data_IF_854473685764
#
_entry.id   IF_854473685764
#
_cell.length_a   1.000
_cell.length_b   1.000
_cell.length_c   1.000
_cell.angle_alpha   90.00
_cell.angle_beta   90.00
_cell.angle_gamma   90.00
#
_symmetry.space_group_name_H-M   'P 1'
#
loop_
_entity.id
_entity.type
_entity.pdbx_description
1 polymer ?
#
# COMPACT_ATOMS: atom_id res chain seq x y z
N UNK A 1 18.37 14.77 9.45
CA UNK A 1 17.79 14.33 10.53
C UNK A 1 16.95 15.83 11.32
N UNK A 2 18.16 16.69 11.35
CA UNK A 2 17.62 17.74 12.42
C UNK A 2 16.46 18.87 11.55
N UNK A 3 16.18 18.62 10.45
CA UNK A 3 15.06 19.37 9.56
C UNK A 3 13.46 18.35 9.96
N UNK A 4 13.90 16.72 10.40
CA UNK A 4 12.81 16.14 10.54
C UNK A 4 12.54 16.46 11.92
N UNK A 5 13.40 16.38 12.92
CA UNK A 5 13.59 16.22 14.92
C UNK A 5 13.24 17.64 14.97
N UNK A 6 13.75 18.46 14.99
CA UNK A 6 14.05 19.74 15.07
C UNK A 6 12.69 20.84 14.86
N UNK A 7 12.47 21.61 16.25
CA UNK A 7 11.36 22.56 15.75
C UNK A 7 12.01 24.03 15.68
N UNK A 8 12.25 24.05 16.34
CA UNK A 8 13.41 25.29 16.56
C UNK A 8 14.77 25.58 17.05
N UNK A 9 16.00 26.35 17.23
CA UNK A 9 17.27 26.60 17.73
C UNK A 9 17.22 28.07 19.09
N UNK A 10 17.19 28.23 19.46
CA UNK A 10 17.30 29.51 20.30
C UNK A 10 18.87 29.47 20.53
N UNK A 11 19.38 30.44 21.09
CA UNK A 11 20.84 30.68 20.92
C UNK A 11 21.00 32.26 21.87
N UNK A 12 21.97 31.90 22.69
CA UNK A 12 22.68 33.41 23.32
C UNK A 12 23.80 33.04 23.62
N UNK A 13 24.60 34.48 23.04
CA UNK A 13 26.35 34.10 22.97
C UNK A 13 26.68 35.83 23.94
N UNK A 14 27.63 34.99 25.11
CA UNK A 14 27.78 36.05 25.91
C UNK A 14 29.47 35.95 25.57
N UNK A 15 30.01 36.94 25.78
CA UNK A 15 31.54 37.56 25.64
C UNK A 15 32.40 37.52 27.15
N UNK A 16 33.30 36.85 27.31
CA UNK A 16 33.98 36.20 28.58
C UNK A 16 34.90 36.92 28.47
N UNK A 17 35.97 37.51 28.59
CA UNK A 17 37.14 38.66 28.70
C UNK A 17 38.25 38.03 27.41
N UNK A 18 38.11 36.71 27.17
CA UNK A 18 38.80 35.74 26.25
C UNK A 18 38.35 34.78 25.45
N UNK A 19 37.00 34.58 25.58
CA UNK A 19 36.39 33.43 24.91
C UNK A 19 34.52 34.03 25.14
N UNK A 20 33.96 33.28 24.36
CA UNK A 20 32.35 33.30 24.07
C UNK A 20 31.72 31.77 24.72
N UNK A 21 30.70 32.29 25.44
CA UNK A 21 30.10 31.10 26.12
C UNK A 21 28.61 31.46 25.11
N UNK A 22 28.26 30.44 24.52
CA UNK A 22 26.81 30.01 23.69
C UNK A 22 26.13 29.19 24.80
N UNK A 23 25.08 29.31 25.16
CA UNK A 23 23.67 28.75 25.42
C UNK A 23 22.66 28.35 24.21
N UNK A 24 22.71 27.56 23.68
CA UNK A 24 21.82 26.43 22.87
C UNK A 24 20.74 25.94 23.37
N UNK A 25 19.43 25.99 23.17
CA UNK A 25 18.16 25.66 23.60
C UNK A 25 17.66 25.15 22.70
N UNK A 26 17.26 23.69 21.98
CA UNK A 26 16.74 22.91 21.39
C UNK A 26 15.35 22.48 21.29
N UNK A 27 14.56 22.83 21.09
CA UNK A 27 12.70 22.37 20.83
C UNK A 27 12.80 21.52 19.70
N UNK A 28 12.27 20.09 20.25
CA UNK A 28 12.11 18.71 18.88
C UNK A 28 10.65 19.11 19.21
N UNK A 29 10.37 18.82 17.63
CA UNK A 29 8.68 18.55 17.09
C UNK A 29 8.53 16.80 17.07
N UNK A 30 9.73 15.81 17.52
CA UNK A 30 9.78 14.77 17.68
C UNK A 30 9.88 14.16 18.27
N UNK A 31 9.65 12.88 19.16
CA UNK A 31 9.67 12.15 20.11
C UNK A 31 11.08 11.08 19.50
N UNK A 32 11.98 10.94 20.91
CA UNK A 32 13.34 9.85 20.77
C UNK A 32 12.88 8.63 19.99
N UNK A 33 11.58 8.00 20.64
CA UNK A 33 10.61 6.92 20.16
C UNK A 33 10.60 7.13 18.25
N UNK A 34 9.93 8.32 17.81
CA UNK A 34 9.67 8.70 16.46
C UNK A 34 10.81 8.76 15.82
N UNK A 35 12.11 9.21 16.21
CA UNK A 35 13.16 9.49 15.47
C UNK A 35 13.77 8.07 15.49
N UNK A 36 14.05 7.05 16.55
CA UNK A 36 15.07 5.72 16.35
C UNK A 36 13.66 4.98 15.55
N UNK A 37 12.59 5.22 15.54
CA UNK A 37 11.68 4.12 14.69
C UNK A 37 11.96 4.45 13.04
N UNK A 38 13.01 5.66 12.67
CA UNK A 38 12.51 5.77 11.57
C UNK A 38 14.40 4.46 11.04
N UNK A 39 13.16 3.87 9.93
CA UNK A 39 14.47 2.97 8.82
C UNK A 39 14.65 3.46 7.80
N UNK A 40 16.52 2.65 7.38
CA UNK A 40 16.70 2.73 6.70
C UNK A 40 16.16 1.88 4.91
N UNK A 41 15.52 3.08 3.96
CA UNK A 41 15.16 2.25 2.46
C UNK A 41 16.30 2.63 1.29
N UNK A 42 16.72 2.07 0.73
CA UNK A 42 17.61 2.45 -0.48
C UNK A 42 16.94 2.20 -2.15
N UNK A 43 16.44 2.44 -2.59
CA UNK A 43 15.15 2.75 -3.92
C UNK A 43 13.76 2.24 -3.43
N UNK A 44 13.57 2.44 -4.56
CA UNK A 44 11.79 1.67 -4.95
C UNK A 44 11.44 0.29 -3.98
N UNK A 45 12.20 -0.61 -4.38
CA UNK A 45 12.14 -2.02 -3.72
C UNK A 45 11.80 -2.19 -2.34
N UNK A 46 12.83 -1.14 -1.88
CA UNK A 46 12.94 -0.89 -0.57
C UNK A 46 11.93 0.17 0.40
N UNK A 47 11.61 1.02 -0.35
CA UNK A 47 10.43 1.68 0.42
C UNK A 47 9.09 1.06 -0.20
N UNK A 48 8.78 0.25 -1.25
CA UNK A 48 7.56 -0.61 -1.18
C UNK A 48 7.49 -1.59 -0.12
N UNK A 49 8.47 -2.11 0.02
CA UNK A 49 8.33 -3.39 1.24
C UNK A 49 7.91 -2.77 2.54
N UNK A 50 9.28 -1.12 3.07
CA UNK A 50 8.08 -0.42 4.24
C UNK A 50 6.98 -0.09 4.08
N UNK A 51 6.63 -0.15 2.76
CA UNK A 51 5.27 0.72 2.65
C UNK A 51 3.93 -0.69 2.88
N UNK A 52 4.65 -1.37 2.64
CA UNK A 52 3.96 -2.57 2.81
C UNK A 52 3.99 -3.40 3.81
N UNK A 53 4.87 -3.66 4.16
CA UNK A 53 4.95 -3.65 6.00
C UNK A 53 3.84 -2.42 7.20
N UNK A 54 3.57 -1.53 6.24
CA UNK A 54 3.15 -0.02 7.32
C UNK A 54 1.37 -0.50 7.19
N UNK A 55 1.11 -0.86 5.40
CA UNK A 55 -0.02 -1.70 5.42
C UNK A 55 -0.42 -2.86 5.86
N UNK A 56 0.16 -3.63 6.14
CA UNK A 56 -0.02 -4.99 6.15
C UNK A 56 -0.35 -4.72 8.03
N UNK A 57 0.16 -4.01 8.42
CA UNK A 57 -0.01 -3.69 10.31
C UNK A 57 -1.33 -2.99 10.59
N UNK A 58 -1.96 -1.81 9.47
CA UNK A 58 -2.72 -1.70 9.71
C UNK A 58 -2.17 -0.45 10.06
N UNK A 59 -0.60 -0.09 9.95
CA UNK A 59 -0.06 1.40 10.71
C UNK A 59 -0.71 2.45 9.97
N UNK A 60 -0.38 3.75 10.86
CA UNK A 60 -0.68 5.55 10.75
C UNK A 60 0.69 5.92 10.23
N UNK A 61 1.92 5.57 10.88
CA UNK A 61 3.02 6.33 10.33
C UNK A 61 4.35 5.49 9.79
N UNK A 62 4.89 6.05 8.87
CA UNK A 62 6.13 5.84 8.80
C UNK A 62 7.35 6.12 9.02
N UNK A 63 8.42 6.60 8.64
CA UNK A 63 9.55 7.22 8.36
C UNK A 63 10.60 6.37 7.78
N UNK A 64 11.07 7.15 6.63
CA UNK A 64 11.87 6.12 6.08
C UNK A 64 13.09 7.08 5.69
N UNK A 65 14.16 6.79 6.05
CA UNK A 65 15.90 7.13 5.50
C UNK A 65 16.24 6.69 4.50
N UNK A 66 16.11 8.04 3.51
CA UNK A 66 16.93 7.33 1.79
C UNK A 66 17.82 8.19 1.32
N UNK A 67 19.10 7.42 1.36
CA UNK A 67 20.79 8.45 1.10
C UNK A 67 20.70 8.78 -0.40
N UNK A 68 19.90 8.27 -1.08
CA UNK A 68 19.75 9.33 -2.66
C UNK A 68 18.59 9.00 -3.05
N UNK A 69 17.72 10.14 -2.59
CA UNK A 69 16.59 10.18 -3.32
C UNK A 69 16.22 11.37 -4.24
N UNK A 70 15.83 11.51 -4.64
CA UNK A 70 15.21 12.31 -6.40
C UNK A 70 14.01 12.43 -6.89
N UNK A 71 13.16 11.96 -6.33
CA UNK A 71 11.84 12.03 -6.33
C UNK A 71 11.24 13.30 -5.67
N UNK A 72 9.52 12.65 -5.56
CA UNK A 72 8.96 13.84 -5.18
C UNK A 72 7.78 13.16 -4.11
N UNK A 73 6.42 13.68 -3.68
CA UNK A 73 5.47 13.07 -3.18
C UNK A 73 4.71 12.50 -3.82
N UNK A 74 4.52 12.13 -5.05
CA UNK A 74 4.02 11.61 -6.07
C UNK A 74 4.68 10.40 -6.26
N UNK A 75 5.71 10.64 -6.27
CA UNK A 75 6.75 9.12 -6.82
C UNK A 75 5.89 8.63 -5.35
N UNK A 76 6.79 9.00 -3.96
CA UNK A 76 6.04 8.13 -2.99
C UNK A 76 4.53 7.43 -2.75
N UNK A 77 3.85 8.48 -3.45
CA UNK A 77 2.23 7.89 -3.60
C UNK A 77 1.99 6.87 -4.44
N UNK A 78 2.64 6.80 -5.93
CA UNK A 78 2.96 6.03 -6.50
C UNK A 78 3.47 4.94 -6.11
N UNK A 79 4.52 4.76 -5.20
CA UNK A 79 4.92 3.36 -4.73
C UNK A 79 4.43 3.05 -3.56
N UNK A 80 3.45 3.77 -2.73
CA UNK A 80 2.48 3.44 -1.82
C UNK A 80 1.52 2.69 -2.55
N UNK A 81 0.59 3.42 -3.69
CA UNK A 81 -0.49 2.60 -4.38
C UNK A 81 -0.06 0.92 -4.77
N UNK A 82 1.06 1.03 -5.35
CA UNK A 82 2.03 -0.49 -6.22
C UNK A 82 1.72 -1.11 -4.80
N UNK A 83 1.93 -0.88 -3.61
CA UNK A 83 2.17 -1.62 -2.05
C UNK A 83 0.49 -2.39 -1.68
N UNK A 84 -0.16 -1.11 -1.95
CA UNK A 84 -0.96 -1.61 -1.67
C UNK A 84 -2.19 -2.43 -2.15
N UNK A 85 -1.85 -2.27 -3.85
CA UNK A 85 -2.33 -3.48 -4.53
C UNK A 85 -1.89 -4.87 -4.89
N UNK A 86 -0.49 -5.01 -4.51
CA UNK A 86 0.21 -5.72 -4.27
C UNK A 86 -0.29 -6.40 -2.75
N UNK A 87 -1.27 -6.29 -2.01
CA UNK A 87 -1.05 -6.45 -0.46
C UNK A 87 -2.68 -6.63 -0.24
N UNK A 88 -3.13 -7.80 -1.66
CA UNK A 88 -5.18 -7.78 -1.16
C UNK A 88 -5.46 -8.28 -0.11
N UNK A 89 -4.89 -9.14 0.74
CA UNK A 89 -5.16 -9.50 1.63
C UNK A 89 -5.64 -8.39 3.29
N UNK A 90 -4.77 -7.11 2.76
CA UNK A 90 -5.00 -5.84 3.77
C UNK A 90 -5.40 -5.00 2.65
N UNK A 91 -5.81 -4.89 1.58
CA UNK A 91 -6.00 -3.42 0.72
C UNK A 91 -7.69 -3.76 1.44
N UNK A 92 -7.86 -3.33 2.44
CA UNK A 92 -9.59 -3.36 3.13
C UNK A 92 -10.27 -2.05 2.79
N UNK A 93 -9.59 -0.80 3.01
CA UNK A 93 -9.94 0.37 3.04
C UNK A 93 -8.39 1.04 2.60
N UNK A 94 -8.88 1.60 1.16
CA UNK A 94 -7.30 2.30 0.67
C UNK A 94 -7.47 3.82 1.89
N UNK A 95 -6.24 4.17 2.56
CA UNK A 95 -6.04 5.12 3.24
C UNK A 95 -5.48 6.82 2.70
N UNK A 96 -6.12 7.24 2.73
CA UNK A 96 -5.39 8.78 2.83
C UNK A 96 -3.99 8.75 2.99
N UNK A 97 -3.88 8.96 2.26
CA UNK A 97 -1.93 9.24 2.33
C UNK A 97 -1.28 10.59 2.28
N UNK A 98 -0.94 11.39 3.16
CA UNK A 98 -0.06 12.45 3.20
C UNK A 98 1.21 11.71 3.50
N UNK A 99 2.42 12.79 2.63
CA UNK A 99 3.73 13.06 2.09
C UNK A 99 4.64 13.98 2.36
N UNK A 100 5.44 13.68 3.50
CA UNK A 100 6.41 15.03 3.95
C UNK A 100 7.78 14.46 3.81
N UNK A 101 8.50 15.06 2.57
CA UNK A 101 10.06 14.94 2.65
C UNK A 101 11.20 16.11 3.29
N UNK A 102 12.11 15.63 4.03
CA UNK A 102 12.67 16.25 5.17
C UNK A 102 14.26 16.12 4.88
N UNK A 103 15.09 17.09 4.59
CA UNK A 103 14.67 18.94 4.35
C UNK A 103 13.52 19.24 3.34
N UNK A 104 13.01 20.28 2.95
CA UNK A 104 12.39 20.68 1.89
C UNK A 104 13.43 21.30 0.91
N UNK A 105 13.82 21.46 -0.20
CA UNK A 105 14.65 22.14 -1.10
C UNK A 105 15.36 21.31 -1.48
N UNK A 106 16.09 21.98 -2.43
CA UNK A 106 17.42 20.96 -3.17
C UNK A 106 18.55 21.09 -2.67
N UNK A 107 18.90 22.79 -1.70
CA UNK A 107 20.66 22.77 -1.33
C UNK A 107 20.92 21.23 -0.29
N UNK A 108 19.90 20.82 0.39
CA UNK A 108 20.61 20.12 1.23
C UNK A 108 21.11 18.52 1.24
N UNK A 109 21.48 18.43 -0.01
CA UNK A 109 22.15 16.97 -0.12
C UNK A 109 21.12 16.15 -0.79
N UNK A 110 21.70 14.93 -1.11
CA UNK A 110 20.50 13.76 -1.41
C UNK A 110 20.09 12.75 -0.25
N UNK A 111 20.12 12.89 0.60
CA UNK A 111 19.64 12.31 1.71
C UNK A 111 18.57 12.85 2.59
N UNK A 112 17.37 12.71 2.51
CA UNK A 112 15.91 12.82 2.78
C UNK A 112 14.92 11.57 3.78
N UNK A 113 14.57 12.30 4.80
CA UNK A 113 13.84 11.67 5.17
C UNK A 113 12.36 11.77 4.43
N UNK A 114 11.56 10.84 4.49
CA UNK A 114 10.36 10.52 3.59
C UNK A 114 9.52 10.34 4.90
N UNK A 115 8.57 11.11 5.73
CA UNK A 115 7.46 10.62 6.29
C UNK A 115 6.13 10.57 5.50
N UNK A 116 5.38 9.20 5.81
CA UNK A 116 4.25 8.98 5.49
C UNK A 116 3.23 8.71 6.02
N UNK A 117 2.35 9.46 6.44
CA UNK A 117 1.07 9.20 7.46
C UNK A 117 -0.11 8.56 6.67
N UNK A 118 -0.99 7.74 7.33
CA UNK A 118 -1.88 7.41 6.56
C UNK A 118 -3.32 7.44 7.73
N UNK A 119 -4.70 7.80 6.78
CA UNK A 119 -5.57 8.05 7.86
C UNK A 119 -7.02 7.02 6.78
N UNK A 120 -6.91 5.89 7.69
CA UNK A 120 -7.77 4.82 7.56
C UNK A 120 -9.14 5.30 7.59
N UNK A 121 -10.46 5.13 6.83
CA UNK A 121 -11.70 5.28 7.07
C UNK A 121 -12.78 4.32 7.91
N UNK A 122 -11.87 3.38 7.94
CA UNK A 122 -12.24 2.10 8.92
C UNK A 122 -11.99 2.03 10.62
N UNK A 123 -12.37 2.05 11.69
CA UNK A 123 -11.10 1.76 12.73
C UNK A 123 -10.27 0.27 12.67
N UNK A 124 -9.51 0.23 13.15
CA UNK A 124 -7.97 -0.89 13.11
C UNK A 124 -9.13 -1.67 13.61
N UNK A 125 -10.00 -1.97 14.26
CA UNK A 125 -11.02 -3.02 14.65
C UNK A 125 -11.61 -4.28 14.08
N UNK A 126 -12.30 -2.87 13.14
CA UNK A 126 -12.89 -3.34 11.98
C UNK A 126 -11.67 -3.86 10.89
N UNK A 127 -10.83 -3.11 10.65
CA UNK A 127 -9.79 -3.95 9.60
C UNK A 127 -9.58 -5.16 10.42
N UNK A 128 -9.18 -5.15 11.08
CA UNK A 128 -8.54 -6.47 11.58
C UNK A 128 -9.31 -7.78 11.64
N UNK A 129 -11.22 -7.55 11.57
CA UNK A 129 -12.15 -8.27 12.29
C UNK A 129 -12.26 -8.66 10.42
N UNK A 130 -12.25 -7.86 9.57
CA UNK A 130 -12.19 -7.61 8.11
C UNK A 130 -11.41 -9.05 7.38
N UNK A 131 -10.01 -8.70 7.40
CA UNK A 131 -8.92 -9.35 7.50
C UNK A 131 -9.09 -10.30 7.82
N UNK A 132 -9.67 -10.90 9.04
CA UNK A 132 -9.92 -12.60 9.86
C UNK A 132 -10.85 -13.04 8.87
N UNK A 133 -11.89 -12.45 8.38
CA UNK A 133 -13.09 -13.15 7.15
C UNK A 133 -12.95 -13.39 6.18
N UNK A 134 -11.86 -12.35 5.84
CA UNK A 134 -10.98 -12.68 4.35
C UNK A 134 -10.62 -13.55 4.22
N UNK A 135 -9.02 -13.55 5.44
CA UNK A 135 -8.12 -14.54 5.48
C UNK A 135 -8.82 -16.09 5.73
N UNK A 136 -9.74 -16.54 5.99
CA UNK A 136 -10.80 -17.44 6.40
C UNK A 136 -11.62 -17.74 5.07
N UNK A 137 -12.43 -17.46 4.50
CA UNK A 137 -13.05 -17.36 3.22
C UNK A 137 -12.04 -17.41 1.93
N UNK A 138 -11.09 -17.12 1.52
CA UNK A 138 -10.43 -17.13 1.21
C UNK A 138 -9.00 -18.44 1.25
N UNK A 139 -9.27 -18.73 2.29
CA UNK A 139 -8.62 -20.21 2.04
C UNK A 139 -10.07 -21.38 1.96
N UNK A 140 -11.00 -21.34 2.82
CA UNK A 140 -11.92 -22.25 2.01
C UNK A 140 -12.03 -22.67 0.63
N UNK A 141 -12.31 -21.13 -0.38
CA UNK A 141 -12.57 -21.05 -1.62
C UNK A 141 -11.12 -22.00 -2.27
N UNK A 142 -9.53 -21.44 -2.08
CA UNK A 142 -8.53 -22.27 -1.94
C UNK A 142 -8.58 -23.35 -1.61
N UNK A 143 -9.14 -24.09 -0.76
CA UNK A 143 -8.70 -25.52 -1.04
C UNK A 143 -10.01 -26.04 -1.43
N UNK A 144 -11.06 -25.59 -1.83
CA UNK A 144 -12.00 -25.90 -2.99
C UNK A 144 -11.45 -26.37 -4.41
N UNK A 145 -10.47 -25.24 -4.93
CA UNK A 145 -9.67 -24.89 -5.96
C UNK A 145 -8.40 -25.83 -6.45
N UNK A 146 -8.19 -25.91 -5.13
CA UNK A 146 -6.94 -26.67 -5.25
C UNK A 146 -6.40 -27.67 -6.05
N UNK A 147 -5.50 -27.37 -6.46
CA UNK A 147 -4.91 -28.54 -7.63
C UNK A 147 -5.09 -28.32 -9.24
N UNK A 148 -5.76 -27.06 -9.74
CA UNK A 148 -5.79 -26.77 -10.86
C UNK A 148 -4.13 -25.50 -11.39
N UNK A 149 -3.47 -25.69 -12.30
CA UNK A 149 -2.28 -25.28 -12.47
C UNK A 149 -2.53 -24.15 -14.07
N UNK A 150 -1.74 -23.18 -14.32
CA UNK A 150 -1.70 -22.90 -15.51
C UNK A 150 -3.39 -21.91 -15.86
N UNK A 151 -3.46 -22.38 -17.10
CA UNK A 151 -4.81 -21.50 -17.36
C UNK A 151 -5.85 -21.57 -16.96
N UNK A 152 -5.93 -23.21 -16.57
CA UNK A 152 -6.98 -23.77 -15.69
C UNK A 152 -7.55 -22.74 -14.11
N UNK A 153 -6.40 -22.80 -13.78
CA UNK A 153 -6.16 -22.25 -12.38
C UNK A 153 -6.66 -20.53 -12.96
N UNK A 154 -6.32 -19.83 -13.66
CA UNK A 154 -6.98 -18.66 -13.75
C UNK A 154 -8.55 -18.98 -14.01
N UNK A 155 -9.02 -19.70 -14.33
CA UNK A 155 -10.14 -19.68 -15.13
C UNK A 155 -11.38 -20.39 -14.04
N UNK A 156 -10.37 -21.04 -13.20
CA UNK A 156 -10.93 -21.84 -11.96
C UNK A 156 -11.16 -20.78 -10.49
N UNK A 157 -9.98 -19.61 -10.58
CA UNK A 157 -10.02 -18.44 -9.85
C UNK A 157 -11.09 -17.21 -10.30
N UNK A 158 -11.57 -17.09 -11.56
CA UNK A 158 -12.09 -16.55 -12.30
C UNK A 158 -13.41 -16.59 -11.63
N UNK A 159 -13.64 -18.33 -11.58
CA UNK A 159 -15.29 -18.35 -11.54
C UNK A 159 -15.52 -18.34 -9.90
N UNK A 160 -14.37 -18.74 -8.88
CA UNK A 160 -14.59 -18.98 -7.00
C UNK A 160 -14.99 -17.91 -7.01
N UNK A 161 -14.34 -16.15 -7.82
CA UNK A 161 -14.69 -14.80 -7.44
C UNK A 161 -16.06 -14.68 -7.64
N UNK A 162 -16.90 -14.75 -8.63
CA UNK A 162 -17.79 -14.94 -9.60
C UNK A 162 -19.07 -16.04 -8.69
N UNK A 163 -18.89 -16.83 -8.41
CA UNK A 163 -19.49 -17.62 -7.33
C UNK A 163 -19.66 -16.91 -6.15
N UNK A 164 -18.67 -16.44 -5.23
CA UNK A 164 -18.70 -15.70 -4.44
C UNK A 164 -19.27 -14.75 -4.07
N UNK A 165 -19.25 -13.66 -4.99
CA UNK A 165 -19.83 -12.05 -4.98
C UNK A 165 -20.29 -11.58 -7.04
N UNK A 166 -20.73 -11.07 -6.76
CA UNK A 166 -21.14 -10.24 -7.99
C UNK A 166 -20.42 -8.39 -8.18
N UNK A 167 -20.03 -8.44 -9.48
CA UNK A 167 -19.84 -7.14 -10.00
C UNK A 167 -21.16 -5.81 -9.44
N UNK A 168 -21.11 -5.04 -8.53
CA UNK A 168 -21.98 -3.95 -8.32
C UNK A 168 -20.78 -2.82 -8.42
N UNK A 169 -21.48 -1.37 -9.72
CA UNK A 169 -20.61 -0.21 -9.73
C UNK A 169 -20.34 0.67 -8.15
N UNK A 170 -21.38 0.27 -7.41
CA UNK A 170 -21.62 1.01 -6.00
C UNK A 170 -20.96 -0.12 -4.88
N UNK A 171 -21.11 -0.80 -5.46
CA UNK A 171 -20.36 -2.33 -4.27
C UNK A 171 -19.11 -1.70 -3.41
N UNK A 172 -18.34 -2.48 -2.53
CA UNK A 172 -17.05 -2.40 -1.69
C UNK A 172 -15.92 -2.26 -2.77
N UNK A 173 -15.35 -1.94 -2.62
CA UNK A 173 -13.61 -1.71 -3.11
C UNK A 173 -12.58 -2.34 -2.94
N UNK A 174 -13.17 -3.50 -1.80
CA UNK A 174 -12.10 -4.71 -1.41
C UNK A 174 -12.11 -6.19 -1.75
N UNK A 175 -11.20 -7.09 -1.13
CA UNK A 175 -11.81 -8.46 -1.65
C UNK A 175 -12.63 -9.04 -0.31
N UNK A 176 -12.58 -8.09 0.39
CA UNK A 176 -13.40 -8.84 1.38
C UNK A 176 -15.29 -8.10 0.82
N UNK A 177 -15.22 -7.30 0.17
CA UNK A 177 -16.70 -6.77 0.15
C UNK A 177 -16.70 -8.47 -1.24
N UNK A 178 -16.14 -8.32 -1.99
CA UNK A 178 -16.19 -9.29 -3.08
C UNK A 178 -16.46 -11.08 -2.55
N UNK A 179 -15.81 -11.30 -2.00
CA UNK A 179 -15.36 -12.75 -1.38
C UNK A 179 -16.30 -13.06 0.22
N UNK A 180 -16.36 -12.07 0.84
CA UNK A 180 -16.92 -12.43 2.04
C UNK A 180 -18.67 -11.12 2.08
N UNK A 181 -18.91 -10.13 1.80
CA UNK A 181 -19.79 -9.20 1.58
C UNK A 181 -20.79 -9.56 0.30
N UNK A 182 -19.99 -10.15 -0.33
CA UNK A 182 -20.99 -11.03 -2.11
C UNK A 182 -20.99 -9.78 -3.34
N UNK A 183 -20.71 -8.58 -2.99
CA UNK A 183 -21.10 -7.38 -4.12
C UNK A 183 -19.90 -6.18 -3.85
N UNK A 184 -19.36 -6.34 -5.07
CA UNK A 184 -17.84 -5.49 -5.00
C UNK A 184 -17.82 -4.57 -6.69
N UNK A 185 -17.36 -3.76 -6.21
CA UNK A 185 -16.69 -3.04 -7.56
C UNK A 185 -16.05 -3.58 -8.34
N UNK A 186 -15.56 -3.39 -8.94
CA UNK A 186 -14.36 -3.64 -10.21
C UNK A 186 -12.79 -3.79 -9.33
N UNK A 187 -12.62 -2.55 -8.84
CA UNK A 187 -11.33 -2.66 -7.35
C UNK A 187 -11.37 -4.23 -6.86
N UNK A 188 -12.46 -4.09 -5.89
CA UNK A 188 -12.88 -5.26 -4.89
C UNK A 188 -12.63 -6.64 -6.06
N UNK A 189 -12.96 -7.08 -6.93
CA UNK A 189 -13.04 -7.82 -7.88
C UNK A 189 -11.56 -8.47 -7.88
N UNK A 190 -11.04 -7.43 -8.84
CA UNK A 190 -9.70 -7.41 -9.19
C UNK A 190 -8.84 -7.90 -7.55
N UNK A 191 -9.09 -7.48 -6.54
CA UNK A 191 -8.21 -7.61 -5.72
C UNK A 191 -8.48 -8.93 -4.72
N UNK A 192 -9.86 -9.60 -4.94
CA UNK A 192 -10.08 -10.94 -4.76
C UNK A 192 -9.11 -11.66 -5.62
N UNK A 193 -9.85 -11.57 -7.00
CA UNK A 193 -8.67 -12.64 -8.20
C UNK A 193 -7.23 -12.38 -7.71
N UNK A 194 -6.83 -11.31 -7.44
CA UNK A 194 -5.11 -11.55 -7.26
C UNK A 194 -5.03 -12.01 -5.64
N UNK A 195 -5.64 -11.91 -4.61
CA UNK A 195 -5.49 -12.75 -3.45
C UNK A 195 -5.83 -14.22 -3.79
N UNK A 196 -6.55 -14.84 -4.26
CA UNK A 196 -6.87 -16.31 -4.22
C UNK A 196 -5.60 -16.77 -5.87
N UNK A 197 -5.10 -15.99 -6.58
CA UNK A 197 -4.24 -16.15 -7.43
C UNK A 197 -3.19 -16.08 -6.67
N UNK A 198 -2.82 -15.38 -5.99
CA UNK A 198 -1.51 -15.53 -4.82
C UNK A 198 -1.15 -16.51 -4.43
N UNK A 199 -2.66 -17.39 -3.76
CA UNK A 199 -2.86 -18.70 -2.95
C UNK A 199 -2.21 -19.47 -3.39
N UNK A 200 -2.77 -19.40 -4.85
CA UNK A 200 -2.11 -20.69 -5.91
C UNK A 200 -0.63 -20.58 -6.46
N UNK A 201 0.10 -19.38 -5.65
CA UNK A 201 0.89 -19.09 -6.72
C UNK A 201 1.17 -18.84 -8.19
N UNK A 202 0.32 -18.58 -8.54
CA UNK A 202 0.47 -17.53 -9.80
C UNK A 202 0.25 -15.90 -9.76
N UNK A 203 0.97 -16.18 -11.13
CA UNK A 203 1.55 -14.35 -10.84
C UNK A 203 0.49 -13.66 -11.26
N UNK A 204 0.19 -12.60 -10.83
CA UNK A 204 -0.57 -11.29 -11.26
C UNK A 204 -0.04 -9.76 -10.79
N UNK A 205 -1.28 -8.88 -11.18
CA UNK A 205 -1.09 -7.73 -10.64
C UNK A 205 -2.62 -6.97 -10.76
N UNK A 206 -2.73 -6.24 -9.65
CA UNK A 206 -4.30 -5.60 -10.02
C UNK A 206 -3.66 -4.21 -10.85
N UNK A 207 -4.42 -4.30 -11.94
CA UNK A 207 -4.37 -2.62 -12.87
C UNK A 207 -5.51 -1.89 -12.66
N UNK A 208 -4.98 -0.57 -12.08
CA UNK A 208 -6.10 0.56 -12.06
C UNK A 208 -5.80 1.27 -14.03
N UNK A 209 -7.13 1.85 -14.40
CA UNK A 209 -7.54 2.14 -15.18
C UNK A 209 -8.65 2.98 -15.50
N UNK A 210 -9.13 3.27 -16.59
CA UNK A 210 -10.68 3.66 -16.85
C UNK A 210 -11.29 2.68 -17.88
N UNK A 211 -12.46 2.97 -17.73
CA UNK A 211 -13.59 1.82 -18.68
C UNK A 211 -14.52 3.33 -18.98
N UNK A 212 -14.49 3.41 -20.52
CA UNK A 212 -15.93 4.36 -20.79
C UNK A 212 -15.60 5.84 -20.12
N UNK A 213 -14.57 6.18 -19.99
CA UNK A 213 -14.39 7.28 -18.68
C UNK A 213 -14.57 7.45 -17.50
N UNK A 214 -14.92 6.37 -16.72
CA UNK A 214 -14.96 5.63 -15.40
C UNK A 214 -13.81 5.07 -15.03
N UNK A 215 -13.04 5.34 -13.14
CA UNK A 215 -12.38 4.43 -12.76
C UNK A 215 -12.92 3.13 -12.84
N UNK A 216 -11.43 2.37 -13.29
CA UNK A 216 -12.18 0.77 -13.49
C UNK A 216 -10.65 -0.04 -13.67
N UNK A 217 -10.87 -1.23 -12.94
CA UNK A 217 -9.44 -1.97 -12.53
C UNK A 217 -9.77 -3.68 -13.25
N UNK A 218 -8.31 -3.83 -13.21
CA UNK A 218 -8.68 -5.62 -13.49
C UNK A 218 -7.41 -6.11 -13.49
N UNK A 219 -7.10 -7.26 -13.42
CA UNK A 219 -5.91 -7.80 -13.75
C UNK A 219 -4.85 -8.10 -14.86
N UNK A 220 -3.80 -7.92 -14.39
CA UNK A 220 -2.56 -9.00 -15.44
C UNK A 220 -2.45 -10.10 -14.44
N UNK A 221 -2.42 -11.18 -15.67
CA UNK A 221 -1.83 -12.82 -15.25
C UNK A 221 -0.64 -12.98 -15.81
N UNK A 222 -0.05 -13.62 -15.17
CA UNK A 222 0.98 -14.20 -15.86
C UNK A 222 0.38 -16.00 -16.32
N UNK A 223 0.67 -16.05 -17.86
CA UNK A 223 0.48 -17.56 -18.40
C UNK A 223 1.41 -18.06 -18.70
N UNK A 224 1.23 -19.44 -19.31
CA UNK A 224 2.35 -20.37 -20.23
C UNK A 224 2.60 -19.31 -21.55
N UNK A 225 1.61 -18.85 -21.85
CA UNK A 225 1.81 -18.28 -23.07
C UNK A 225 2.03 -16.63 -23.39
N UNK A 226 1.96 -16.54 -21.91
CA UNK A 226 2.73 -14.38 -21.53
C UNK A 226 1.74 -13.84 -20.89
N UNK A 227 1.70 -12.97 -21.11
CA UNK A 227 0.57 -11.89 -20.24
C UNK A 227 -0.78 -12.06 -20.35
N UNK A 228 -1.83 -12.44 -20.08
CA UNK A 228 -3.15 -12.00 -19.98
C UNK A 228 -4.11 -11.06 -19.18
N UNK A 229 -5.09 -10.23 -19.86
CA UNK A 229 -5.87 -9.30 -19.43
C UNK A 229 -7.25 -10.18 -18.35
N UNK A 230 -7.26 -10.16 -17.48
CA UNK A 230 -8.61 -10.39 -16.66
C UNK A 230 -9.29 -9.70 -15.93
N UNK A 231 -10.14 -9.00 -16.64
CA UNK A 231 -12.18 -8.19 -16.27
C UNK A 231 -13.16 -9.56 -15.87
N UNK A 232 -13.32 -9.14 -14.54
CA UNK A 232 -14.39 -9.86 -14.25
C UNK A 232 -15.64 -9.20 -13.96
N UNK A 233 -15.79 -8.23 -14.48
CA UNK A 233 -16.89 -7.52 -14.42
C UNK A 233 -18.20 -7.12 -15.60
N UNK A 234 -17.23 -8.39 -16.69
CA UNK A 234 -18.12 -8.36 -18.01
C UNK A 234 -18.47 -9.82 -18.03
N UNK A 235 -18.38 -10.52 -16.57
CA UNK A 235 -18.83 -12.21 -16.62
C UNK A 235 -17.48 -13.05 -17.10
N UNK A 236 -17.62 -14.19 -16.82
CA UNK A 236 -17.02 -15.38 -17.63
C UNK A 236 -16.49 -15.55 -19.09
N UNK A 237 -16.94 -14.56 -19.77
CA UNK A 237 -17.54 -14.63 -21.53
C UNK A 237 -16.49 -13.48 -21.64
N UNK A 238 -15.56 -12.51 -21.08
CA UNK A 238 -14.65 -12.10 -21.65
C UNK A 238 -13.79 -12.56 -21.90
N UNK A 239 -13.61 -13.71 -22.94
CA UNK A 239 -12.37 -14.05 -23.79
C UNK A 239 -12.25 -12.87 -24.70
N UNK A 240 -11.07 -12.30 -24.23
CA UNK A 240 -10.60 -10.94 -25.64
C UNK A 240 -8.74 -11.70 -25.60
#
# INVERSE_FOLDING_TARGET
LGAYSVDFIRYDVTPIVSYYEAAVEITYRRTREQVSAIVAATGATAIRSQLKDLLSSFGTEAALRISYFEGDETYIQTLFREAYYASPDTALDLPEAQVYIYPQGEESGRQRIVEVLLTYHLEQKELQRRRTALARRANEIVVSIWGTEGDEAIQTVSAAVLDAGHYDPEGGASAYDALVAGAADSEGLALAALLLAQRLELTGMVVPGTLDGSPHFWNVVRTESGYRHLDLTRGADSRG
#
